data_IF_335417076303
#
_entry.id   IF_335417076303
#
_cell.length_a   1.000
_cell.length_b   1.000
_cell.length_c   1.000
_cell.angle_alpha   90.00
_cell.angle_beta   90.00
_cell.angle_gamma   90.00
#
_symmetry.space_group_name_H-M   'P 1'
#
loop_
_entity.id
_entity.type
_entity.pdbx_description
1 polymer ?
#
# COMPACT_ATOMS: atom_id res chain seq x y z
N UNK A 1 6.67 15.57 -0.80
CA UNK A 1 6.22 14.68 -1.12
C UNK A 1 6.80 13.42 -0.65
N UNK A 2 5.45 12.79 0.13
CA UNK A 2 6.25 11.78 1.32
C UNK A 2 5.36 10.06 0.56
N UNK A 3 6.07 8.84 1.33
CA UNK A 3 6.11 7.75 0.69
C UNK A 3 5.69 6.72 1.96
N UNK A 4 4.56 5.93 1.92
CA UNK A 4 4.47 5.31 2.84
C UNK A 4 4.03 3.68 2.21
N UNK A 5 4.94 2.80 2.70
CA UNK A 5 5.16 1.37 1.87
C UNK A 5 5.11 0.23 3.01
N UNK A 6 3.82 -0.37 2.72
CA UNK A 6 3.34 -1.37 3.54
C UNK A 6 3.71 -2.75 2.29
N UNK A 7 4.62 -3.84 3.18
CA UNK A 7 4.93 -5.23 2.88
C UNK A 7 4.78 -6.01 3.11
N UNK A 8 4.20 -7.26 2.55
CA UNK A 8 3.54 -8.25 2.94
C UNK A 8 4.28 -9.43 2.46
N UNK A 9 4.66 -10.53 3.29
CA UNK A 9 4.93 -11.75 2.56
C UNK A 9 3.80 -12.72 2.76
N UNK A 10 3.56 -13.48 2.04
CA UNK A 10 2.38 -14.00 0.81
C UNK A 10 3.24 -15.48 1.01
N UNK A 11 2.60 -16.69 1.18
CA UNK A 11 2.55 -17.98 1.06
C UNK A 11 2.00 -18.13 -0.42
N UNK A 12 2.93 -19.03 -1.33
CA UNK A 12 2.46 -19.34 -2.42
C UNK A 12 0.57 -19.96 -2.18
N UNK A 13 0.11 -20.63 -1.37
CA UNK A 13 -1.43 -21.48 -1.26
C UNK A 13 -2.20 -20.08 -0.91
N UNK A 14 -1.96 -19.34 -0.23
CA UNK A 14 -2.85 -17.53 0.07
C UNK A 14 -2.66 -16.92 -0.78
N UNK A 15 -1.91 -16.75 -1.99
CA UNK A 15 -1.67 -15.56 -3.23
C UNK A 15 -3.17 -15.41 -3.46
N UNK A 16 -3.89 -16.61 -4.13
CA UNK A 16 -5.31 -16.21 -5.01
C UNK A 16 -6.00 -15.45 -3.84
N UNK A 17 -6.38 -15.70 -2.52
CA UNK A 17 -7.06 -15.18 -1.59
C UNK A 17 -6.70 -13.84 -1.47
N UNK A 18 -5.17 -13.87 -0.84
CA UNK A 18 -4.47 -12.22 -0.69
C UNK A 18 -4.70 -11.36 -1.59
N UNK A 19 -4.75 -11.94 -3.00
CA UNK A 19 -4.41 -11.28 -4.62
C UNK A 19 -6.22 -10.18 -3.61
N UNK A 20 -6.67 -11.43 -4.42
CA UNK A 20 -8.71 -10.83 -4.34
C UNK A 20 -9.22 -9.92 -3.40
N UNK A 21 -8.57 -10.33 -2.21
CA UNK A 21 -8.87 -9.38 -1.13
C UNK A 21 -7.99 -7.79 -1.17
N UNK A 22 -7.32 -7.96 -1.90
CA UNK A 22 -6.18 -6.57 -2.18
C UNK A 22 -7.18 -5.84 -3.66
N UNK A 23 -7.35 -6.46 -4.62
CA UNK A 23 -7.80 -5.99 -5.77
C UNK A 23 -9.40 -6.00 -5.41
N UNK A 24 -10.57 -5.73 -4.78
CA UNK A 24 -11.76 -6.20 -4.87
C UNK A 24 -11.86 -5.13 -2.98
N UNK A 25 -11.12 -4.26 -2.79
CA UNK A 25 -11.29 -3.32 -1.69
C UNK A 25 -11.66 -2.05 -2.14
N UNK A 26 -12.46 -1.58 -1.96
CA UNK A 26 -12.85 -0.20 -1.71
C UNK A 26 -11.95 1.23 -1.33
N UNK A 27 -10.73 1.33 -2.34
CA UNK A 27 -10.12 2.60 -1.91
C UNK A 27 -10.36 3.57 -1.30
N UNK A 28 -10.85 3.94 -0.19
CA UNK A 28 -11.59 5.22 -0.07
C UNK A 28 -10.12 6.41 0.06
N UNK A 29 -9.13 5.35 0.39
CA UNK A 29 -8.20 6.59 0.05
C UNK A 29 -7.27 7.08 -0.82
N UNK A 30 -8.03 7.18 -1.74
CA UNK A 30 -7.97 7.99 -3.17
C UNK A 30 -8.50 8.94 -2.83
N UNK A 31 -9.59 9.26 -2.18
CA UNK A 31 -10.40 10.50 -2.07
C UNK A 31 -9.48 11.41 -0.36
N UNK A 32 -8.52 11.16 0.13
CA UNK A 32 -8.09 11.80 1.15
C UNK A 32 -7.09 12.67 0.71
N UNK A 33 -7.21 14.17 1.05
CA UNK A 33 -6.65 15.09 0.77
C UNK A 33 -5.03 14.87 0.72
N UNK A 34 -4.52 15.08 -0.53
CA UNK A 34 -3.07 14.64 -0.35
C UNK A 34 -2.39 13.44 -0.72
N UNK A 35 -3.49 12.25 -1.11
CA UNK A 35 -3.07 10.98 -1.62
C UNK A 35 -2.74 11.31 -3.50
N UNK A 36 -1.78 11.07 -3.79
CA UNK A 36 -0.85 11.37 -5.01
C UNK A 36 -1.60 9.84 -5.68
N UNK A 37 -1.16 8.28 -5.14
CA UNK A 37 -1.36 7.62 -6.08
C UNK A 37 -0.73 6.33 -4.66
N UNK A 38 -1.74 5.51 -5.32
CA UNK A 38 -1.62 3.93 -4.52
C UNK A 38 -1.33 2.67 -5.06
N UNK A 39 -0.45 2.35 -5.92
CA UNK A 39 0.07 1.20 -6.13
C UNK A 39 -0.40 -0.08 -5.36
N UNK A 40 -0.37 -0.73 -6.13
CA UNK A 40 -0.22 -2.04 -5.09
C UNK A 40 0.20 -3.16 -6.55
N UNK A 41 1.72 -3.76 -5.90
CA UNK A 41 2.71 -4.41 -6.55
C UNK A 41 3.06 -5.92 -6.14
N UNK A 42 2.83 -6.81 -7.12
CA UNK A 42 3.42 -7.78 -6.94
C UNK A 42 4.88 -8.22 -7.52
N UNK A 43 5.70 -9.06 -6.17
CA UNK A 43 7.06 -8.96 -6.47
C UNK A 43 7.47 -10.62 -7.51
N UNK A 44 8.16 -10.81 -7.98
CA UNK A 44 8.91 -12.26 -8.46
C UNK A 44 8.44 -12.65 -7.64
N UNK A 45 7.59 -14.30 -8.29
CA UNK A 45 7.28 -15.42 -7.59
C UNK A 45 8.31 -16.30 -6.65
N UNK A 46 9.94 -15.92 -7.21
CA UNK A 46 10.76 -16.69 -6.50
C UNK A 46 11.81 -15.37 -5.71
N UNK A 47 11.86 -16.16 -4.59
CA UNK A 47 12.08 -16.96 -3.95
C UNK A 47 10.52 -16.99 -2.85
N UNK A 48 9.61 -17.78 -2.52
CA UNK A 48 8.74 -18.12 -1.95
C UNK A 48 9.31 -17.60 -0.33
N UNK A 49 8.87 -16.62 0.54
CA UNK A 49 7.46 -15.82 0.10
C UNK A 49 7.03 -14.91 -0.63
N UNK A 50 5.94 -14.55 -1.61
CA UNK A 50 6.16 -14.20 -2.78
C UNK A 50 5.76 -12.42 -1.52
N UNK A 51 6.30 -11.38 -2.19
CA UNK A 51 6.61 -10.03 -1.67
C UNK A 51 5.09 -9.51 -2.30
N UNK A 52 4.18 -8.64 -1.70
CA UNK A 52 3.29 -8.12 -2.47
C UNK A 52 3.13 -6.58 -1.41
N UNK A 53 3.36 -5.35 -2.47
CA UNK A 53 3.38 -4.46 -1.74
C UNK A 53 2.90 -3.19 -2.24
N UNK A 54 2.31 -2.43 -0.96
CA UNK A 54 1.18 -1.45 -1.68
C UNK A 54 2.24 -0.02 -1.26
N UNK A 55 2.62 0.85 -1.93
CA UNK A 55 3.18 2.44 -1.85
C UNK A 55 1.43 3.16 -1.81
N UNK A 56 1.61 4.33 -0.80
CA UNK A 56 0.56 5.22 -1.14
C UNK A 56 2.13 6.62 -1.07
N UNK A 57 1.27 7.21 -2.54
CA UNK A 57 2.48 8.44 -2.04
C UNK A 57 1.21 9.54 -2.28
N UNK A 58 1.91 10.46 -1.56
CA UNK A 58 1.31 11.60 -0.50
C UNK A 58 2.20 12.76 -1.05
N UNK A 59 1.35 14.20 -1.31
CA UNK A 59 1.65 15.64 -1.48
C UNK A 59 3.39 15.91 -0.81
N UNK A 60 2.64 15.48 1.35
CA UNK A 60 3.87 15.93 1.96
C UNK A 60 3.64 15.06 3.17
N UNK A 61 4.31 14.95 3.95
CA UNK A 61 4.51 14.37 5.49
C UNK A 61 3.05 15.01 6.42
N UNK A 62 2.78 16.02 6.38
CA UNK A 62 1.38 16.82 6.90
C UNK A 62 0.04 16.02 6.46
N UNK A 63 0.08 15.86 5.22
CA UNK A 63 -1.06 15.69 4.40
C UNK A 63 -1.16 13.85 4.43
N UNK A 64 -0.17 13.10 4.98
CA UNK A 64 0.00 11.63 5.20
C UNK A 64 -0.70 11.54 6.71
N UNK A 65 -0.06 12.50 7.64
CA UNK A 65 -0.10 12.94 9.16
C UNK A 65 -1.63 12.90 9.48
N UNK A 66 -2.26 13.91 9.09
CA UNK A 66 -3.40 14.54 8.79
C UNK A 66 -4.35 13.43 8.51
N UNK A 67 -4.09 12.84 7.69
CA UNK A 67 -5.16 11.39 6.62
C UNK A 67 -5.21 10.64 8.39
N UNK A 68 -4.05 10.13 8.62
CA UNK A 68 -3.55 9.10 9.71
C UNK A 68 -4.24 9.24 10.99
N UNK A 69 -4.12 10.83 11.38
CA UNK A 69 -4.44 10.97 13.10
C UNK A 69 -5.88 11.23 13.13
N UNK A 70 -6.39 11.73 12.41
CA UNK A 70 -7.49 12.50 12.40
C UNK A 70 -8.67 12.39 11.34
N UNK A 71 -8.77 11.17 10.77
CA UNK A 71 -9.81 11.42 9.84
C UNK A 71 -11.00 10.41 9.65
N UNK A 72 -12.40 10.31 9.82
CA UNK A 72 -13.19 9.12 9.68
C UNK A 72 -13.07 8.10 8.37
N UNK A 73 -11.88 8.68 7.06
CA UNK A 73 -11.57 8.36 6.40
C UNK A 73 -10.47 6.91 7.17
N UNK A 74 -9.74 7.61 7.38
CA UNK A 74 -8.73 6.15 8.00
C UNK A 74 -9.22 5.22 9.03
N UNK A 75 -10.32 5.52 10.13
CA UNK A 75 -11.06 4.34 10.49
C UNK A 75 -11.92 3.84 9.49
N UNK A 76 -12.22 4.40 8.34
CA UNK A 76 -13.58 3.32 7.85
C UNK A 76 -12.48 2.55 6.99
N UNK A 77 -11.38 3.00 6.41
CA UNK A 77 -10.74 2.23 5.76
C UNK A 77 -9.67 0.88 6.23
N UNK A 78 -9.69 1.58 7.52
CA UNK A 78 -9.01 0.63 8.79
C UNK A 78 -9.86 -0.78 9.48
N UNK A 79 -11.54 -0.44 9.35
CA UNK A 79 -12.22 -0.94 10.42
C UNK A 79 -12.18 -2.43 9.68
N UNK A 80 -11.88 -2.73 9.19
CA UNK A 80 -11.48 -4.41 8.51
C UNK A 80 -10.04 -4.82 8.81
N UNK A 81 -9.46 -4.10 9.17
CA UNK A 81 -8.06 -4.23 9.05
C UNK A 81 -7.63 -4.79 9.69
N UNK A 82 -6.88 -6.44 9.87
CA UNK A 82 -7.05 -7.64 11.02
C UNK A 82 -8.30 -8.45 10.57
N UNK A 83 -9.13 -7.78 10.80
CA UNK A 83 -10.30 -8.92 10.52
C UNK A 83 -10.39 -9.98 9.69
N UNK A 84 -10.98 -10.96 9.74
CA UNK A 84 -10.63 -12.32 8.65
C UNK A 84 -9.17 -13.18 9.21
N UNK A 85 -9.29 -14.04 7.69
CA UNK A 85 -8.12 -14.89 7.74
C UNK A 85 -6.66 -14.48 7.59
N UNK A 86 -6.30 -15.11 8.30
CA UNK A 86 -4.51 -14.22 8.66
C UNK A 86 -3.81 -14.53 7.08
N UNK A 87 -3.68 -14.04 5.73
CA UNK A 87 -3.23 -13.98 4.27
C UNK A 87 -1.86 -13.63 4.60
N UNK A 88 -1.32 -13.51 5.59
CA UNK A 88 0.52 -13.19 5.48
C UNK A 88 1.44 -13.96 6.52
N UNK A 89 2.45 -14.30 5.91
CA UNK A 89 3.28 -14.42 7.26
C UNK A 89 3.75 -12.99 7.89
N UNK A 90 3.40 -13.37 9.13
CA UNK A 90 3.79 -12.18 10.08
C UNK A 90 3.20 -11.10 9.78
N UNK A 91 3.53 -9.54 10.77
CA UNK A 91 3.02 -8.50 10.75
C UNK A 91 3.67 -8.07 9.29
N UNK A 92 2.87 -7.01 8.03
CA UNK A 92 3.34 -6.25 7.36
C UNK A 92 4.76 -5.65 7.90
N UNK A 93 5.88 -5.53 7.20
CA UNK A 93 6.14 -4.61 7.08
C UNK A 93 6.22 -2.88 6.67
N UNK A 94 6.03 -1.98 7.94
CA UNK A 94 5.67 -0.40 7.40
C UNK A 94 6.98 0.27 7.02
N UNK A 95 7.28 1.27 6.12
CA UNK A 95 7.94 2.49 6.28
C UNK A 95 7.67 3.90 5.70
N UNK A 96 7.90 4.53 6.03
CA UNK A 96 7.32 6.00 5.47
C UNK A 96 8.56 6.76 5.62
N UNK A 97 8.51 7.53 4.46
CA UNK A 97 10.12 8.13 3.57
C UNK A 97 9.47 9.41 3.11
N UNK A 98 10.70 10.95 3.77
CA UNK A 98 10.37 11.79 2.74
C UNK A 98 11.35 11.36 1.48
N UNK A 99 10.69 12.21 0.41
CA UNK A 99 11.32 11.42 -0.84
C UNK A 99 11.94 13.05 -1.11
N UNK A 100 13.19 12.78 -1.16
CA UNK A 100 14.59 13.47 -1.15
C UNK A 100 14.96 14.15 -2.95
N UNK A 101 14.37 13.32 -3.71
CA UNK A 101 14.63 13.59 -5.12
C UNK A 101 13.51 12.45 -6.07
N UNK A 102 12.81 13.12 -6.85
CA UNK A 102 12.21 12.58 -8.07
C UNK A 102 12.71 13.03 -9.46
N UNK A 103 12.71 12.01 -10.30
CA UNK A 103 12.96 12.25 -11.69
C UNK A 103 12.41 11.48 -12.53
N UNK A 104 11.69 12.22 -13.65
CA UNK A 104 10.70 11.69 -14.35
C UNK A 104 10.92 10.82 -15.76
N UNK A 105 11.09 9.92 -16.15
CA UNK A 105 11.21 8.92 -17.15
C UNK A 105 10.20 9.53 -18.56
N UNK A 106 10.78 9.30 -19.64
CA UNK A 106 10.27 10.26 -20.56
C UNK A 106 10.26 8.96 -21.62
N UNK A 107 8.88 8.73 -21.49
CA UNK A 107 8.55 7.05 -22.65
C UNK A 107 9.27 7.46 -23.63
N UNK A 108 10.43 6.56 -24.59
CA UNK A 108 10.52 6.81 -25.75
C UNK A 108 9.63 5.66 -26.71
N UNK A 109 8.88 6.05 -27.55
CA UNK A 109 8.70 4.85 -28.53
C UNK A 109 9.09 3.54 -29.01
N UNK A 110 9.50 2.45 -29.03
CA UNK A 110 9.95 1.40 -29.15
C UNK A 110 11.11 1.54 -30.84
#
# INVERSE_FOLDING_TARGET
>A
MFVVVNRFKVRLDWHPDFRRRWLDREVLLNTAPGCLMIPFLKGSTYPNPVAYISHAFWASREAFEAWRGGSDLFQTAHKNAGKGEHLTIGQRAFSASEVLRTVEGMERPA
#
